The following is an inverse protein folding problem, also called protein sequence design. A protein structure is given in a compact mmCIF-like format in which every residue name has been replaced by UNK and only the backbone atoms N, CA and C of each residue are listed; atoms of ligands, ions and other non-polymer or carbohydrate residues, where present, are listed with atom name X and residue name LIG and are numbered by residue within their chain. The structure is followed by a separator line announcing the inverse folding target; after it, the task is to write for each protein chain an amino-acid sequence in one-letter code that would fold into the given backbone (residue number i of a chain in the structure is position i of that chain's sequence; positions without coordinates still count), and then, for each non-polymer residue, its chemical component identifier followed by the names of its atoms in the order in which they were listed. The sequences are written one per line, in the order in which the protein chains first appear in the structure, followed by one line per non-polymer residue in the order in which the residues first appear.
data_IF_120346815545
#
_entry.id   IF_120346815545
#
_cell.length_a   1.000
_cell.length_b   1.000
_cell.length_c   1.000
_cell.angle_alpha   90.00
_cell.angle_beta   90.00
_cell.angle_gamma   90.00
#
_symmetry.space_group_name_H-M   'P 1'
#
loop_
_entity.id
_entity.type
_entity.pdbx_description
1 polymer ?
#
# COMPACT_ATOMS: atom_id res chain seq x y z
N UNK A 1 -5.31 6.41 17.12
CA UNK A 1 -4.47 5.85 15.92
C UNK A 1 -5.05 6.06 14.20
N UNK A 2 -4.49 6.94 13.29
CA UNK A 2 -4.89 6.97 11.83
C UNK A 2 -4.99 5.72 11.44
N UNK A 3 -6.43 5.74 10.97
CA UNK A 3 -6.75 5.02 10.22
C UNK A 3 -6.71 5.10 8.52
N UNK A 4 -6.70 4.18 7.90
CA UNK A 4 -7.05 5.08 6.22
C UNK A 4 -7.72 3.95 6.01
N UNK A 5 -9.56 4.65 5.71
CA UNK A 5 -10.12 3.89 5.35
C UNK A 5 -10.58 3.90 3.33
N UNK A 6 -10.19 2.85 2.80
CA UNK A 6 -10.55 2.48 1.27
C UNK A 6 -12.05 1.79 0.74
N UNK A 7 -13.39 2.76 0.49
CA UNK A 7 -14.15 2.26 0.26
C UNK A 7 -13.77 1.57 -1.03
N UNK A 8 -14.21 -0.15 -1.94
CA UNK A 8 -13.98 -0.67 -2.54
C UNK A 8 -15.18 -0.99 -2.54
N UNK A 9 -16.09 -1.57 -3.95
CA UNK A 9 -16.80 -2.53 -4.01
C UNK A 9 -15.35 -3.95 -4.30
N UNK A 10 -15.58 -4.86 -2.92
CA UNK A 10 -14.28 -5.89 -2.81
C UNK A 10 -15.73 -6.84 -2.42
N UNK A 11 -14.74 -8.40 -3.02
CA UNK A 11 -15.02 -9.44 -2.82
C UNK A 11 -14.78 -10.18 -1.42
N UNK A 12 -15.90 -10.95 -0.97
CA UNK A 12 -15.38 -11.93 0.27
C UNK A 12 -13.99 -12.38 0.29
N UNK A 13 -13.60 -12.96 -1.22
CA UNK A 13 -12.09 -13.50 -1.44
C UNK A 13 -11.39 -12.23 -1.23
N UNK A 14 -11.28 -11.29 -2.08
CA UNK A 14 -10.90 -9.71 -1.64
C UNK A 14 -10.19 -9.66 -0.19
N UNK A 15 -11.28 -9.79 0.51
CA UNK A 15 -10.96 -9.47 1.91
C UNK A 15 -9.54 -10.54 2.91
N UNK A 16 -9.99 -11.88 2.95
CA UNK A 16 -8.90 -12.65 2.56
C UNK A 16 -7.74 -12.95 2.34
N UNK A 17 -7.43 -12.33 1.20
CA UNK A 17 -6.38 -12.25 0.26
C UNK A 17 -5.16 -10.95 0.84
N UNK A 18 -6.30 -9.93 1.14
CA UNK A 18 -5.63 -8.94 2.31
C UNK A 18 -5.04 -8.95 3.34
N UNK A 19 -5.50 -10.15 4.18
CA UNK A 19 -5.58 -10.77 5.56
C UNK A 19 -3.85 -11.90 5.56
N UNK A 20 -3.67 -12.20 4.19
CA UNK A 20 -2.78 -12.70 4.20
C UNK A 20 -1.21 -12.54 3.91
N UNK A 21 -1.91 -11.05 3.89
CA UNK A 21 -0.24 -9.99 3.00
C UNK A 21 0.37 -9.36 4.10
N UNK A 22 1.28 -9.56 4.90
CA UNK A 22 2.37 -8.46 5.67
C UNK A 22 3.73 -8.74 5.59
N UNK A 23 3.73 -7.59 5.27
CA UNK A 23 5.04 -7.35 4.95
C UNK A 23 5.36 -5.65 5.02
N UNK A 24 6.49 -5.13 5.61
CA UNK A 24 7.07 -3.80 5.79
C UNK A 24 6.71 -2.72 4.54
N UNK A 25 6.61 -3.52 3.40
CA UNK A 25 6.61 -2.71 1.92
C UNK A 25 5.41 -2.42 1.32
N UNK A 26 4.55 -3.46 1.88
CA UNK A 26 3.44 -3.41 1.69
C UNK A 26 1.84 -2.78 2.60
N UNK A 27 0.98 -2.25 1.80
CA UNK A 27 -0.08 -1.79 3.17
C UNK A 27 -0.91 -2.31 4.41
N UNK A 28 -0.79 -2.00 5.31
CA UNK A 28 -0.97 -2.87 6.48
C UNK A 28 -2.58 -3.29 6.41
N UNK A 29 -3.35 -4.48 5.96
CA UNK A 29 -4.61 -4.27 6.26
C UNK A 29 -4.70 -4.61 7.96
N UNK A 30 -6.23 -3.85 8.58
CA UNK A 30 -6.00 -4.08 9.70
C UNK A 30 -7.42 -4.62 10.12
N UNK A 31 -8.45 -4.04 8.75
CA UNK A 31 -9.65 -4.58 9.58
C UNK A 31 -10.70 -4.74 8.16
N UNK A 32 -12.09 -4.84 8.18
CA UNK A 32 -12.69 -4.51 7.37
C UNK A 32 -14.69 -4.44 7.61
N UNK A 33 -15.16 -3.70 7.23
CA UNK A 33 -16.70 -3.24 7.56
C UNK A 33 -17.43 -4.17 6.87
N UNK A 34 -18.16 -5.18 7.01
CA UNK A 34 -19.43 -5.99 6.07
C UNK A 34 -20.69 -5.69 6.27
N UNK A 35 -20.75 -5.14 5.23
CA UNK A 35 -22.18 -4.21 5.05
C UNK A 35 -23.12 -4.84 3.90
N UNK A 36 -24.20 -4.84 4.20
CA UNK A 36 -25.27 -5.32 2.72
C UNK A 36 -24.83 -4.66 1.53
N UNK A 37 -25.28 -3.27 1.79
CA UNK A 37 -25.03 -2.90 1.20
C UNK A 37 -23.38 -2.31 0.46
N UNK A 38 -23.41 -2.72 -1.15
CA UNK A 38 -21.88 -3.02 -1.55
C UNK A 38 -21.16 -1.10 -1.53
N UNK A 39 -21.60 -0.74 -1.38
CA UNK A 39 -20.98 0.92 -1.24
C UNK A 39 -20.37 1.15 0.38
N UNK A 40 -21.24 0.25 1.10
CA UNK A 40 -21.03 1.02 2.57
C UNK A 40 -19.74 -0.10 3.06
N UNK A 41 -19.40 -0.70 1.96
CA UNK A 41 -18.09 -2.11 2.49
C UNK A 41 -17.03 -1.09 2.18
N UNK A 42 -16.15 -1.28 3.49
CA UNK A 42 -14.43 -0.35 3.78
C UNK A 42 -13.86 -1.58 4.16
N UNK A 43 -12.49 -1.16 3.47
CA UNK A 43 -11.57 -1.97 4.00
C UNK A 43 -10.37 -0.84 4.69
N UNK A 44 -9.76 -1.45 5.85
CA UNK A 44 -9.40 -0.61 6.86
C UNK A 44 -7.84 -0.96 6.51
N UNK A 45 -7.16 0.07 6.78
CA UNK A 45 -5.56 0.14 6.47
C UNK A 45 -4.39 0.89 7.49
N UNK A 46 -3.33 0.51 8.23
CA UNK A 46 -2.91 1.21 8.87
C UNK A 46 -2.42 3.03 7.97
N UNK A 47 -2.56 3.60 8.53
CA UNK A 47 -2.49 5.30 7.05
C UNK A 47 -1.03 5.43 7.79
N UNK A 48 -0.56 5.72 6.61
CA UNK A 48 0.99 6.04 5.90
C UNK A 48 0.87 7.53 5.47
N UNK A 49 1.51 8.40 6.89
CA UNK A 49 1.04 9.73 7.43
C UNK A 49 1.80 10.84 6.53
N UNK A 50 2.76 10.51 5.43
CA UNK A 50 3.63 11.18 4.57
C UNK A 50 3.13 11.34 3.18
N UNK A 51 1.51 10.82 3.06
CA UNK A 51 1.10 11.05 1.69
C UNK A 51 1.58 10.07 0.52
N UNK A 52 1.32 10.50 -1.00
CA UNK A 52 1.94 9.25 -1.83
C UNK A 52 2.91 10.25 -2.31
N UNK A 53 4.12 8.94 -2.94
CA UNK A 53 5.23 9.47 -3.80
C UNK A 53 5.35 10.40 -4.63
N UNK A 54 4.41 9.98 -5.56
CA UNK A 54 3.61 11.05 -6.34
C UNK A 54 3.91 12.45 -5.87
N UNK A 55 3.26 12.57 -4.94
CA UNK A 55 3.13 14.17 -4.00
C UNK A 55 4.60 14.62 -3.71
N UNK A 56 5.60 13.94 -3.08
CA UNK A 56 6.96 13.94 -3.04
C UNK A 56 7.76 14.17 -4.05
N UNK A 57 7.04 13.64 -5.00
CA UNK A 57 7.64 13.58 -6.39
C UNK A 57 7.21 15.03 -7.54
N UNK A 58 6.15 15.96 -7.16
CA UNK A 58 5.70 16.64 -8.16
C UNK A 58 5.44 18.20 -7.23
N UNK A 59 5.20 17.76 -5.81
CA UNK A 59 4.65 19.05 -5.05
C UNK A 59 5.66 19.23 -3.71
N UNK A 60 6.34 18.31 -3.11
CA UNK A 60 7.02 18.63 -2.43
C UNK A 60 8.17 19.30 -2.61
N UNK A 61 8.90 20.39 -1.59
CA UNK A 61 10.08 20.79 -1.64
C UNK A 61 11.39 19.48 -1.82
N UNK A 62 11.70 19.42 -3.36
CA UNK A 62 12.80 19.00 -3.63
C UNK A 62 13.92 18.46 -2.79
N UNK A 63 14.23 19.62 -2.18
CA UNK A 63 15.36 19.61 -0.97
C UNK A 63 14.96 18.61 0.34
N UNK A 64 13.69 18.02 0.51
CA UNK A 64 13.82 16.53 1.42
C UNK A 64 13.53 15.52 0.82
N UNK A 65 13.75 15.42 -0.32
CA UNK A 65 13.68 13.89 -1.32
C UNK A 65 15.43 13.33 -1.65
N UNK A 66 16.21 13.45 -0.62
CA UNK A 66 17.22 13.06 -0.41
C UNK A 66 17.68 11.86 -1.18
N UNK A 67 19.18 11.68 -2.22
CA UNK A 67 19.47 10.08 -2.71
C UNK A 67 19.17 9.11 -1.75
N UNK A 68 19.48 9.45 -0.49
CA UNK A 68 19.49 8.49 -0.14
C UNK A 68 18.07 7.87 0.58
N UNK A 69 17.09 8.68 0.77
CA UNK A 69 15.75 8.46 0.47
C UNK A 69 14.70 7.89 -0.46
N UNK A 70 15.39 8.83 -2.01
CA UNK A 70 15.40 7.86 -2.96
C UNK A 70 15.50 6.13 -3.41
N UNK A 71 16.51 6.03 -2.32
CA UNK A 71 17.40 4.62 -2.31
C UNK A 71 16.32 3.70 -2.22
N UNK A 72 16.15 4.41 -0.79
CA UNK A 72 15.72 3.51 0.41
C UNK A 72 13.93 3.09 -0.35
N UNK A 73 13.48 4.09 -0.91
CA UNK A 73 12.08 3.75 -1.89
C UNK A 73 11.94 2.56 -2.11
N UNK A 74 13.45 3.42 -3.20
CA UNK A 74 13.40 2.17 -4.18
C UNK A 74 13.52 0.69 -4.39
N UNK A 75 14.35 0.85 -3.15
CA UNK A 75 14.64 -0.72 -2.46
C UNK A 75 13.48 -1.27 -1.60
N UNK A 76 12.64 -0.80 -1.37
CA UNK A 76 11.36 -0.79 -0.30
C UNK A 76 10.49 -1.66 -1.35
N UNK A 77 9.90 -0.72 -2.70
CA UNK A 77 9.45 -1.08 -3.75
C UNK A 77 9.83 -2.35 -4.44
N UNK A 78 11.10 -2.48 -4.31
CA UNK A 78 11.79 -3.93 -4.84
C UNK A 78 11.29 -5.21 -4.21
N UNK A 79 12.23 -4.87 -2.83
CA UNK A 79 11.41 -5.70 -1.91
C UNK A 79 9.67 -6.25 -1.63
N UNK A 80 8.44 -5.54 -1.92
CA UNK A 80 7.52 -5.27 -2.22
C UNK A 80 6.96 -6.70 -3.44
N UNK A 81 7.56 -6.34 -4.32
CA UNK A 81 7.75 -6.63 -5.45
C UNK A 81 8.06 -8.45 -5.65
N UNK A 82 9.29 -8.59 -4.86
CA UNK A 82 9.84 -9.93 -4.59
C UNK A 82 9.16 -10.93 -4.22
N UNK A 83 8.83 -9.99 -2.68
CA UNK A 83 7.64 -10.87 -1.78
C UNK A 83 6.58 -11.19 -2.31
N UNK A 84 5.53 -10.39 -3.17
CA UNK A 84 4.30 -10.67 -3.78
C UNK A 84 4.73 -11.52 -4.83
N UNK A 85 5.84 -11.82 -5.79
CA UNK A 85 5.85 -12.44 -6.41
C UNK A 85 6.48 -13.95 -5.95
N UNK A 86 7.56 -14.13 -5.42
CA UNK A 86 8.30 -15.26 -4.95
C UNK A 86 7.67 -15.99 -3.15
N UNK A 87 7.20 -15.01 -2.51
CA UNK A 87 7.28 -15.40 -1.03
C UNK A 87 5.92 -15.73 -0.65
N UNK A 88 5.01 -15.45 -1.38
CA UNK A 88 3.36 -15.29 -1.20
C UNK A 88 3.35 -16.88 -1.78
N UNK A 89 2.26 -17.18 -1.68
CA UNK A 89 1.92 -18.41 -2.10
C UNK A 89 0.36 -18.86 -2.19
N UNK A 90 -0.96 -18.46 -3.13
CA UNK A 90 -0.26 -18.55 -4.22
C UNK A 90 0.29 -16.93 -4.38
N UNK A 91 1.02 -16.54 -5.77
CA UNK A 91 1.36 -15.74 -5.82
C UNK A 91 0.49 -14.34 -6.41
N UNK A 92 0.61 -13.00 -5.80
CA UNK A 92 -0.27 -11.29 -5.97
C UNK A 92 0.80 -10.52 -6.68
N UNK A 93 0.49 -9.60 -7.55
CA UNK A 93 0.54 -8.72 -8.43
C UNK A 93 0.39 -7.50 -7.76
N UNK A 94 1.26 -5.95 -8.06
CA UNK A 94 0.45 -4.98 -8.40
C UNK A 94 -0.31 -4.66 -9.23
N UNK A 95 -1.65 -4.50 -9.56
CA UNK A 95 -2.46 -3.67 -10.52
C UNK A 95 -1.77 -2.72 -11.69
N UNK A 96 -1.28 -1.43 -10.64
CA UNK A 96 -0.80 -0.55 -11.30
C UNK A 96 0.63 0.00 -10.65
N UNK A 97 1.64 -0.07 -10.92
CA UNK A 97 2.60 0.32 -10.32
C UNK A 97 2.92 1.77 -10.73
N UNK A 98 2.34 2.68 -9.64
CA UNK A 98 2.47 4.06 -9.91
C UNK A 98 2.35 4.52 -9.28
N UNK A 99 3.70 6.34 -9.39
CA UNK A 99 3.55 6.80 -7.95
C UNK A 99 2.52 7.42 -6.70
N UNK A 100 1.55 7.00 -7.01
CA UNK A 100 -0.06 7.65 -6.34
C UNK A 100 -0.48 6.22 -6.25
N UNK A 101 0.09 5.00 -6.22
CA UNK A 101 -0.10 3.91 -5.51
C UNK A 101 1.01 3.42 -4.47
N UNK A 102 1.69 4.27 -4.39
CA UNK A 102 3.00 3.73 -3.48
C UNK A 102 3.00 5.23 -2.37
N UNK A 103 2.65 5.28 -1.17
CA UNK A 103 2.19 5.50 -0.19
C UNK A 103 3.68 5.69 0.71
N UNK A 104 4.45 6.92 1.79
CA UNK A 104 5.18 7.11 2.67
C UNK A 104 4.87 7.04 3.61
N UNK A 105 5.62 6.85 4.63
CA UNK A 105 5.62 6.70 6.15
C UNK A 105 6.53 8.10 6.45
N UNK A 106 6.08 8.79 7.82
CA UNK A 106 7.07 9.57 8.14
C UNK A 106 8.94 9.33 7.84
N UNK A 107 9.16 7.96 8.05
CA UNK A 107 10.44 7.56 8.48
C UNK A 107 10.74 7.25 6.80
N UNK A 108 10.18 7.75 5.86
CA UNK A 108 10.00 7.01 3.91
C UNK A 108 10.33 6.07 3.91
N UNK A 109 9.27 4.94 4.55
CA UNK A 109 9.31 3.93 3.94
C UNK A 109 7.95 3.51 2.95
N UNK A 110 8.56 3.09 1.64
CA UNK A 110 7.07 3.02 0.80
C UNK A 110 6.55 1.60 1.04
N UNK A 111 5.17 2.17 1.10
CA UNK A 111 3.93 1.31 1.36
C UNK A 111 3.07 0.97 0.16
N UNK A 112 3.22 -0.27 -1.02
CA UNK A 112 2.55 -0.31 -2.37
C UNK A 112 1.40 -0.80 -1.48
N UNK A 113 0.24 -0.33 -2.43
CA UNK A 113 -1.07 -0.22 -2.03
C UNK A 113 -1.73 -1.04 -3.56
N UNK A 114 -2.42 -1.58 -3.85
CA UNK A 114 -3.33 -2.04 -4.72
C UNK A 114 -2.93 -3.02 -5.28
N UNK A 115 -2.79 -4.15 -4.27
CA UNK A 115 -2.09 -5.22 -4.58
C UNK A 115 -3.78 -6.56 -5.66
N UNK A 116 -3.30 -7.22 -6.31
CA UNK A 116 -3.98 -8.02 -6.72
C UNK A 116 -3.83 -9.43 -6.78
N UNK A 117 -4.68 -10.20 -6.82
CA UNK A 117 -4.73 -11.93 -7.13
C UNK A 117 -4.79 -11.81 -8.63
#
# INVERSE_FOLDING_TARGET
MDLRFLSYHYSPLKVIDMARLNHENIAKFLDYCRESDLFSRILVFEYASNGTLYEHLHYGEAAQFSWLRRMKIAIGIAKSLRYLHTESRPPFAISELKANSVYVTEDFTPKADDVVY
#
